data_IF_902974236885
#
_entry.id   IF_902974236885
#
_cell.length_a   1.000
_cell.length_b   1.000
_cell.length_c   1.000
_cell.angle_alpha   90.00
_cell.angle_beta   90.00
_cell.angle_gamma   90.00
#
_symmetry.space_group_name_H-M   'P 1'
#
loop_
_entity.id
_entity.type
_entity.pdbx_description
1 polymer ?
#
# COMPACT_ATOMS: atom_id res chain seq x y z
N UNK A 1 -67.37 12.96 -77.81
CA UNK A 1 -66.66 11.42 -76.37
C UNK A 1 -65.04 11.68 -76.46
N UNK A 2 -64.65 12.53 -75.49
CA UNK A 2 -63.53 12.90 -75.65
C UNK A 2 -62.91 12.19 -73.96
N UNK A 3 -61.99 11.28 -74.02
CA UNK A 3 -61.19 10.54 -73.00
C UNK A 3 -60.24 11.42 -72.74
N UNK A 4 -59.64 11.51 -71.19
CA UNK A 4 -58.70 11.65 -71.52
C UNK A 4 -57.06 10.77 -71.15
N UNK A 5 -56.44 10.83 -71.48
CA UNK A 5 -55.12 10.04 -70.68
C UNK A 5 -54.37 10.89 -69.66
N UNK A 6 -54.55 9.66 -68.37
CA UNK A 6 -53.75 9.99 -67.43
C UNK A 6 -52.22 9.26 -67.74
N UNK A 7 -51.26 10.36 -67.39
CA UNK A 7 -50.03 10.17 -67.67
C UNK A 7 -49.49 9.32 -65.62
N UNK A 8 -49.34 8.52 -65.68
CA UNK A 8 -48.65 8.44 -64.33
C UNK A 8 -47.18 8.17 -64.06
N UNK A 9 -46.63 9.43 -63.70
CA UNK A 9 -45.28 9.74 -62.92
C UNK A 9 -44.44 8.40 -62.48
N UNK A 10 -43.65 8.08 -62.75
CA UNK A 10 -42.95 7.16 -61.87
C UNK A 10 -41.50 7.71 -61.57
N UNK A 11 -42.24 8.22 -59.93
CA UNK A 11 -41.18 8.73 -59.02
C UNK A 11 -40.03 7.76 -58.76
N UNK A 12 -38.62 7.80 -58.83
CA UNK A 12 -37.61 7.19 -58.65
C UNK A 12 -37.15 7.87 -57.23
N UNK A 13 -37.63 7.12 -56.03
CA UNK A 13 -36.96 7.23 -54.73
C UNK A 13 -35.60 6.78 -54.99
N UNK A 14 -34.64 8.05 -54.84
CA UNK A 14 -33.06 7.56 -54.58
C UNK A 14 -33.21 7.73 -53.05
N UNK A 15 -32.77 6.44 -52.65
CA UNK A 15 -32.36 5.82 -51.36
C UNK A 15 -31.05 6.05 -51.54
N UNK A 16 -30.62 7.66 -50.53
CA UNK A 16 -29.21 8.26 -50.17
C UNK A 16 -28.87 7.20 -48.93
N UNK A 17 -27.95 5.94 -48.89
CA UNK A 17 -27.43 5.38 -48.55
C UNK A 17 -26.70 6.15 -47.21
N UNK A 18 -27.19 6.41 -46.09
CA UNK A 18 -26.02 7.01 -45.08
C UNK A 18 -25.03 5.81 -45.32
N UNK A 19 -23.75 6.70 -45.45
CA UNK A 19 -22.26 5.13 -44.95
C UNK A 19 -22.45 5.66 -43.66
N UNK A 20 -22.56 4.22 -43.20
CA UNK A 20 -22.44 4.37 -41.17
C UNK A 20 -20.99 4.54 -41.83
N UNK A 21 -20.53 5.97 -40.90
CA UNK A 21 -18.94 6.59 -40.96
C UNK A 21 -18.16 5.32 -39.96
N UNK A 22 -17.31 4.89 -40.20
CA UNK A 22 -16.76 4.04 -40.17
C UNK A 22 -15.78 4.28 -38.32
N UNK A 23 -16.76 3.55 -37.29
CA UNK A 23 -16.62 3.97 -35.50
C UNK A 23 -14.34 4.57 -36.03
N UNK A 24 -14.76 6.00 -35.62
CA UNK A 24 -13.10 6.82 -35.47
C UNK A 24 -12.38 5.66 -34.45
N UNK A 25 -11.63 5.13 -34.52
CA UNK A 25 -10.67 4.07 -33.75
C UNK A 25 -10.29 4.83 -32.92
N UNK A 26 -10.64 5.31 -31.94
CA UNK A 26 -9.54 6.62 -31.09
C UNK A 26 -8.92 5.65 -30.14
N UNK A 27 -7.86 5.86 -30.41
CA UNK A 27 -6.53 5.33 -29.53
C UNK A 27 -6.52 5.00 -28.46
N UNK A 28 -5.94 3.57 -27.48
CA UNK A 28 -6.05 3.23 -26.63
C UNK A 28 -4.36 4.12 -25.98
N UNK A 29 -4.57 4.65 -25.32
CA UNK A 29 -2.93 4.82 -24.43
C UNK A 29 -3.06 4.79 -23.26
N UNK A 30 -1.71 4.35 -23.11
CA UNK A 30 -1.25 4.21 -21.74
C UNK A 30 -0.92 5.60 -20.83
N UNK A 31 -1.40 5.78 -19.50
CA UNK A 31 -1.35 7.25 -18.59
C UNK A 31 -0.28 6.93 -17.55
N UNK A 32 0.80 7.50 -17.12
CA UNK A 32 1.23 7.81 -16.89
C UNK A 32 1.47 8.80 -15.71
N UNK A 33 2.46 8.96 -14.59
CA UNK A 33 2.93 10.87 -14.16
C UNK A 33 1.45 10.91 -13.54
N UNK A 34 0.53 10.49 -12.59
CA UNK A 34 -0.45 10.66 -12.05
C UNK A 34 0.17 10.03 -10.19
N UNK A 35 -0.30 11.12 -9.23
CA UNK A 35 -0.25 10.54 -7.85
C UNK A 35 -0.29 8.87 -7.76
N UNK A 36 0.49 8.11 -7.23
CA UNK A 36 1.00 7.12 -7.09
C UNK A 36 1.04 6.04 -8.21
N UNK A 37 1.34 6.64 -9.48
CA UNK A 37 2.06 6.07 -10.80
C UNK A 37 3.48 5.96 -10.26
N UNK A 38 3.95 4.45 -10.98
CA UNK A 38 5.06 4.27 -10.61
C UNK A 38 6.35 5.15 -11.63
N UNK A 39 7.38 5.50 -11.16
CA UNK A 39 8.48 6.37 -12.02
C UNK A 39 8.52 5.59 -13.04
N UNK A 40 8.86 5.87 -14.42
CA UNK A 40 9.61 4.68 -16.14
C UNK A 40 11.02 5.17 -15.84
N UNK A 41 11.60 3.71 -16.25
CA UNK A 41 12.80 4.50 -17.08
C UNK A 41 13.25 4.83 -18.23
N UNK A 42 13.91 5.38 -18.88
CA UNK A 42 14.40 6.59 -19.58
C UNK A 42 13.20 6.14 -20.80
N UNK A 43 13.55 4.67 -21.00
CA UNK A 43 12.40 4.09 -22.56
C UNK A 43 11.09 4.54 -22.26
N UNK A 44 9.99 4.30 -21.00
CA UNK A 44 9.20 5.11 -20.97
C UNK A 44 7.85 3.72 -21.33
N UNK A 45 7.14 4.03 -21.92
CA UNK A 45 6.02 3.59 -22.73
C UNK A 45 6.09 3.75 -24.17
N UNK A 46 6.27 2.68 -24.78
CA UNK A 46 6.24 2.03 -26.29
C UNK A 46 5.15 1.72 -26.55
N UNK A 47 4.66 2.09 -27.90
CA UNK A 47 3.14 1.54 -28.45
C UNK A 47 3.89 0.54 -29.75
N UNK A 48 3.45 -0.48 -29.37
CA UNK A 48 4.36 -1.46 -30.41
C UNK A 48 3.36 -2.19 -31.30
N UNK A 49 1.89 -1.68 -31.20
CA UNK A 49 0.67 -2.09 -32.11
C UNK A 49 -0.52 -1.21 -31.47
N UNK A 50 -1.59 -1.36 -32.53
CA UNK A 50 -2.74 -0.61 -32.05
C UNK A 50 -3.30 -0.87 -30.80
N UNK A 51 -3.05 -1.79 -30.18
CA UNK A 51 -3.56 -2.69 -28.79
C UNK A 51 -2.55 -3.22 -27.74
N UNK A 52 -0.97 -2.79 -28.50
CA UNK A 52 0.17 -3.37 -28.21
C UNK A 52 1.24 -2.66 -27.00
N UNK A 53 1.19 -2.35 -25.95
CA UNK A 53 2.16 -1.38 -25.22
C UNK A 53 3.17 -2.11 -24.59
N UNK A 54 4.70 -1.84 -24.17
CA UNK A 54 5.57 -2.22 -23.39
C UNK A 54 5.66 -0.98 -22.97
N UNK A 55 5.70 -1.07 -21.32
CA UNK A 55 6.10 -0.51 -20.45
C UNK A 55 6.92 -1.02 -19.37
N UNK A 56 8.20 0.18 -19.42
CA UNK A 56 9.34 0.02 -18.81
C UNK A 56 9.35 0.74 -17.40
N UNK A 57 8.86 -0.45 -16.58
CA UNK A 57 8.85 0.39 -14.84
C UNK A 57 10.23 0.26 -14.40
N UNK A 58 10.56 1.74 -13.59
CA UNK A 58 11.53 2.30 -13.43
C UNK A 58 12.03 1.33 -11.84
N UNK A 59 13.28 0.56 -11.83
CA UNK A 59 13.64 0.16 -11.00
C UNK A 59 14.68 0.83 -10.05
N UNK A 60 14.83 1.82 -10.56
CA UNK A 60 16.07 2.83 -10.09
C UNK A 60 15.00 3.89 -9.22
N UNK A 61 15.84 3.84 -8.15
CA UNK A 61 14.66 5.26 -7.06
C UNK A 61 15.09 6.28 -8.07
N UNK A 62 14.43 7.85 -6.98
CA UNK A 62 14.78 9.02 -7.90
C UNK A 62 16.04 9.14 -8.03
N UNK A 63 15.97 10.05 -8.83
CA UNK A 63 17.34 10.92 -9.42
C UNK A 63 17.62 11.31 -7.90
N UNK A 64 19.56 11.33 -7.50
CA UNK A 64 20.37 11.34 -6.80
C UNK A 64 20.14 10.29 -5.73
N UNK A 65 19.09 8.96 -5.92
CA UNK A 65 19.72 8.08 -5.01
C UNK A 65 20.32 7.26 -5.55
N UNK A 66 21.59 6.93 -4.82
CA UNK A 66 23.03 6.02 -5.32
C UNK A 66 22.53 4.73 -5.97
N UNK A 67 23.20 4.38 -6.71
CA UNK A 67 22.93 3.10 -7.38
C UNK A 67 23.09 1.77 -6.33
N UNK A 68 23.63 1.73 -5.03
CA UNK A 68 23.30 0.98 -4.11
C UNK A 68 21.82 0.77 -3.67
N UNK A 69 21.15 1.69 -3.88
CA UNK A 69 19.55 1.54 -3.47
C UNK A 69 18.58 1.18 -4.89
N UNK A 70 19.28 0.82 -5.46
CA UNK A 70 18.72 0.18 -6.77
C UNK A 70 18.13 -1.12 -6.48
N UNK A 71 16.83 -1.42 -7.15
CA UNK A 71 15.95 -2.44 -6.81
C UNK A 71 14.87 -2.51 -5.78
N UNK A 72 15.35 -2.12 -4.92
CA UNK A 72 13.90 -1.93 -3.64
C UNK A 72 12.76 -0.59 -4.13
N UNK A 73 13.32 -0.36 -5.13
CA UNK A 73 11.91 0.94 -5.48
C UNK A 73 10.94 0.84 -6.45
N UNK A 74 10.88 -0.68 -7.04
CA UNK A 74 10.53 -0.94 -7.98
C UNK A 74 8.65 -1.11 -7.95
N UNK A 75 8.02 -0.04 -8.03
CA UNK A 75 6.26 0.03 -8.02
C UNK A 75 5.63 -0.04 -9.31
N UNK A 76 4.69 -0.76 -9.73
CA UNK A 76 4.01 -0.48 -11.12
C UNK A 76 2.96 0.01 -10.80
N UNK A 77 2.40 1.39 -10.96
CA UNK A 77 1.21 1.85 -11.15
C UNK A 77 1.23 2.66 -12.78
N UNK A 78 -0.14 1.96 -13.46
CA UNK A 78 -0.46 3.18 -14.88
C UNK A 78 -1.96 2.92 -14.99
N UNK A 79 -2.36 3.67 -15.84
CA UNK A 79 -3.69 3.58 -16.45
C UNK A 79 -3.59 3.63 -17.81
N UNK A 80 -4.83 2.88 -18.07
CA UNK A 80 -4.75 2.37 -19.61
C UNK A 80 -6.22 3.04 -20.23
N UNK A 81 -6.36 4.43 -21.17
CA UNK A 81 -7.51 5.24 -21.76
C UNK A 81 -7.69 4.43 -22.35
N UNK A 82 -9.30 4.10 -22.57
CA UNK A 82 -10.17 3.48 -23.60
C UNK A 82 -10.83 4.64 -24.02
N UNK A 83 -10.88 5.57 -24.93
CA UNK A 83 -11.30 6.31 -25.12
C UNK A 83 -12.78 6.49 -26.14
N UNK A 84 -12.85 5.33 -26.80
CA UNK A 84 -13.39 4.07 -27.64
C UNK A 84 -15.17 4.31 -26.70
N UNK A 85 -16.27 3.59 -27.65
CA UNK A 85 -17.38 3.33 -26.70
C UNK A 85 -17.74 1.84 -26.02
N UNK A 86 -16.80 0.74 -26.71
CA UNK A 86 -16.75 -0.74 -26.64
C UNK A 86 -15.73 -0.53 -25.71
N UNK A 87 -15.72 -1.67 -25.30
CA UNK A 87 -14.62 -2.66 -24.76
C UNK A 87 -13.51 -3.36 -25.49
N UNK A 88 -12.13 -2.80 -25.63
CA UNK A 88 -11.25 -3.04 -26.55
C UNK A 88 -10.03 -4.14 -25.34
N UNK A 89 -9.97 -5.07 -26.40
CA UNK A 89 -8.79 -5.95 -25.85
C UNK A 89 -7.49 -5.19 -26.01
N UNK A 90 -6.45 -5.36 -24.97
CA UNK A 90 -5.53 -4.79 -24.94
C UNK A 90 -4.11 -5.97 -24.07
N UNK A 91 -3.03 -5.86 -24.79
CA UNK A 91 -1.93 -6.16 -24.62
C UNK A 91 -1.02 -5.33 -23.48
N UNK A 92 -0.49 -5.07 -22.78
CA UNK A 92 0.89 -4.82 -22.18
C UNK A 92 1.54 -5.68 -21.26
N UNK A 93 3.05 -5.41 -22.08
CA UNK A 93 4.49 -5.85 -21.54
C UNK A 93 5.25 -5.39 -20.96
N UNK A 94 4.96 -5.47 -19.77
CA UNK A 94 6.26 -5.07 -18.72
C UNK A 94 6.88 -5.40 -18.04
N UNK A 95 8.20 -4.70 -18.81
CA UNK A 95 9.70 -4.88 -19.03
C UNK A 95 10.30 -4.73 -17.58
N UNK A 96 10.79 -5.60 -16.92
CA UNK A 96 11.39 -5.49 -16.11
C UNK A 96 12.76 -5.28 -15.72
N UNK A 97 13.30 -5.22 -17.61
CA UNK A 97 14.64 -5.44 -17.91
C UNK A 97 15.96 -5.55 -16.79
N UNK A 98 15.53 -7.17 -16.89
CA UNK A 98 16.53 -7.81 -15.86
C UNK A 98 17.57 -8.22 -16.31
N UNK A 99 18.12 -8.40 -17.47
CA UNK A 99 19.45 -8.94 -18.24
C UNK A 99 20.70 -7.82 -17.50
N UNK A 100 20.34 -7.09 -16.97
CA UNK A 100 21.62 -6.30 -16.12
C UNK A 100 21.12 -6.95 -14.92
N UNK A 101 21.98 -7.84 -14.39
CA UNK A 101 22.31 -8.29 -13.44
C UNK A 101 21.62 -7.53 -11.76
N UNK A 102 21.10 -8.12 -10.86
CA UNK A 102 20.96 -6.96 -9.96
C UNK A 102 22.24 -7.29 -8.89
N UNK A 103 22.76 -5.74 -8.62
CA UNK A 103 23.89 -5.50 -7.88
C UNK A 103 24.31 -6.63 -7.37
N UNK A 104 24.91 -7.30 -7.00
CA UNK A 104 25.72 -8.63 -6.10
C UNK A 104 25.50 -8.22 -4.41
N UNK A 105 25.10 -7.14 -4.25
CA UNK A 105 25.59 -6.85 -2.64
C UNK A 105 24.23 -7.45 -2.42
N UNK A 106 23.03 -7.52 -2.93
CA UNK A 106 21.25 -8.05 -2.06
C UNK A 106 21.66 -9.08 -1.57
N UNK A 107 21.28 -8.95 -0.38
CA UNK A 107 21.02 -10.17 0.75
C UNK A 107 19.84 -11.11 0.14
N UNK A 108 18.66 -10.26 -0.05
CA UNK A 108 17.44 -10.31 -0.24
C UNK A 108 16.55 -11.50 -1.26
N UNK A 109 17.53 -11.21 -2.60
CA UNK A 109 17.29 -12.10 -4.18
C UNK A 109 18.53 -12.35 -4.78
N UNK A 110 17.91 -13.80 -4.37
CA UNK A 110 19.81 -14.78 -4.69
C UNK A 110 19.33 -15.23 -6.26
N UNK A 111 17.88 -14.93 -6.80
CA UNK A 111 18.02 -14.76 -8.13
C UNK A 111 16.64 -14.47 -9.26
N UNK A 112 17.11 -14.28 -10.07
CA UNK A 112 16.05 -13.51 -10.92
C UNK A 112 14.71 -14.22 -10.83
N UNK A 113 14.69 -15.52 -10.92
CA UNK A 113 13.35 -16.53 -10.78
C UNK A 113 13.00 -16.08 -9.58
N UNK A 114 13.60 -15.57 -8.25
CA UNK A 114 13.40 -15.48 -6.98
C UNK A 114 12.54 -13.78 -7.14
N UNK A 115 13.09 -12.99 -7.54
CA UNK A 115 12.20 -11.20 -7.68
C UNK A 115 11.19 -11.29 -8.70
N UNK A 116 11.13 -12.54 -9.70
CA UNK A 116 10.11 -12.11 -10.32
C UNK A 116 9.11 -13.17 -10.18
N UNK A 117 9.20 -13.73 -9.28
CA UNK A 117 7.83 -14.66 -8.22
C UNK A 117 7.25 -14.20 -7.59
N UNK A 118 7.23 -12.90 -7.50
CA UNK A 118 6.68 -11.32 -6.56
C UNK A 118 6.09 -10.80 -7.81
N UNK A 119 6.17 -11.04 -9.27
CA UNK A 119 5.47 -10.16 -9.88
C UNK A 119 4.69 -10.59 -11.00
N UNK A 120 4.40 -11.60 -10.01
CA UNK A 120 3.17 -12.58 -11.33
C UNK A 120 1.75 -12.29 -11.38
N UNK A 121 1.49 -10.82 -10.70
CA UNK A 121 -0.22 -10.43 -10.61
C UNK A 121 0.00 -9.32 -10.59
N UNK A 122 -1.19 -8.63 -10.76
CA UNK A 122 -1.57 -7.40 -11.24
C UNK A 122 -2.31 -7.10 -10.36
N UNK A 123 -2.98 -6.02 -9.75
CA UNK A 123 -4.32 -5.39 -9.86
C UNK A 123 -4.73 -4.90 -10.42
N UNK A 124 -6.20 -4.90 -11.09
CA UNK A 124 -6.75 -3.82 -12.32
C UNK A 124 -7.97 -3.73 -11.79
N UNK A 125 -8.92 -1.99 -11.58
CA UNK A 125 -9.75 -1.56 -11.35
C UNK A 125 -10.28 -1.03 -12.37
N UNK A 126 -11.71 -1.36 -13.57
CA UNK A 126 -11.84 -0.46 -14.53
C UNK A 126 -13.25 0.73 -13.69
N UNK A 127 -13.02 1.53 -15.02
CA UNK A 127 -14.38 2.73 -14.60
C UNK A 127 -15.01 2.18 -13.71
N UNK A 128 -16.04 1.14 -14.20
CA UNK A 128 -17.50 0.57 -12.99
C UNK A 128 -17.09 -0.26 -12.13
N UNK A 129 -15.65 -0.68 -12.16
CA UNK A 129 -15.71 -1.50 -10.75
C UNK A 129 -15.77 -1.27 -9.32
N UNK A 130 -16.42 -1.75 -8.52
CA UNK A 130 -16.20 -1.47 -7.19
C UNK A 130 -15.23 -1.32 -6.19
N UNK A 131 -14.38 -2.59 -6.92
CA UNK A 131 -13.24 -3.51 -6.14
C UNK A 131 -12.10 -3.97 -7.22
N UNK A 132 -11.03 -3.54 -6.38
CA UNK A 132 -9.51 -4.05 -7.51
C UNK A 132 -9.58 -5.84 -7.64
N UNK A 133 -9.52 -6.29 -8.80
CA UNK A 133 -9.61 -7.53 -9.11
C UNK A 133 -8.07 -8.05 -9.56
N UNK A 134 -7.52 -8.97 -8.95
CA UNK A 134 -6.12 -9.86 -8.89
C UNK A 134 -6.21 -10.50 -11.07
N UNK A 135 -5.24 -10.19 -11.18
CA UNK A 135 -5.11 -10.45 -12.91
C UNK A 135 -3.60 -10.78 -12.68
N UNK A 136 -3.56 -12.33 -13.36
CA UNK A 136 -1.99 -13.02 -13.19
C UNK A 136 -1.45 -12.58 -14.47
N UNK A 137 -0.08 -12.45 -14.60
CA UNK A 137 0.65 -12.41 -15.85
C UNK A 137 1.59 -13.53 -16.12
N UNK A 138 1.32 -13.74 -17.54
CA UNK A 138 2.06 -14.31 -18.37
C UNK A 138 3.77 -13.94 -17.81
N UNK A 139 4.36 -15.12 -17.33
CA UNK A 139 6.13 -14.02 -17.53
C UNK A 139 6.84 -14.89 -18.38
N UNK A 140 7.71 -14.50 -19.24
CA UNK A 140 8.43 -15.12 -19.73
C UNK A 140 9.72 -13.81 -20.21
N UNK A 141 11.11 -14.40 -19.17
CA UNK A 141 12.27 -13.78 -18.80
C UNK A 141 11.69 -12.69 -18.10
N UNK A 142 12.30 -11.61 -18.41
CA UNK A 142 12.21 -10.05 -17.58
C UNK A 142 10.69 -9.34 -17.67
N UNK A 143 9.75 -10.29 -19.09
CA UNK A 143 8.67 -9.65 -19.59
C UNK A 143 7.66 -9.86 -18.65
N UNK A 144 6.25 -9.74 -17.94
CA UNK A 144 5.08 -9.80 -17.22
C UNK A 144 3.94 -9.41 -18.87
N UNK A 145 3.44 -10.39 -19.30
CA UNK A 145 2.14 -10.17 -20.10
C UNK A 145 1.14 -9.80 -19.37
N UNK A 146 0.53 -8.62 -19.97
CA UNK A 146 -0.89 -8.66 -19.21
C UNK A 146 -1.75 -8.70 -20.26
N UNK A 147 -2.93 -9.33 -20.58
CA UNK A 147 -4.28 -9.19 -21.28
C UNK A 147 -5.13 -9.00 -21.03
N UNK A 148 -5.77 -7.98 -21.34
CA UNK A 148 -7.24 -7.83 -20.60
C UNK A 148 -8.41 -6.82 -21.74
N UNK A 149 -9.50 -7.41 -21.16
CA UNK A 149 -10.47 -6.23 -21.84
C UNK A 149 -10.74 -4.56 -21.08
N UNK A 150 -10.58 -3.86 -21.66
CA UNK A 150 -10.48 -2.46 -21.40
C UNK A 150 -11.51 -1.76 -21.58
N UNK A 151 -12.76 -1.33 -20.63
CA UNK A 151 -13.85 -0.45 -20.68
C UNK A 151 -13.81 0.46 -21.37
N UNK A 152 -14.53 1.13 -21.99
CA UNK A 152 -14.98 2.56 -22.36
C UNK A 152 -14.18 3.57 -20.91
N UNK A 153 -13.36 4.75 -20.71
CA UNK A 153 -12.98 5.24 -20.26
C UNK A 153 -10.93 4.82 -19.31
N UNK A 154 -10.78 4.92 -18.14
CA UNK A 154 -9.90 4.21 -17.39
C UNK A 154 -9.80 3.33 -17.14
N UNK A 155 -9.22 2.54 -17.16
CA UNK A 155 -8.69 1.33 -16.09
C UNK A 155 -7.76 1.31 -15.57
N UNK A 156 -7.27 1.42 -13.81
CA UNK A 156 -6.42 1.49 -13.13
C UNK A 156 -5.58 0.07 -13.05
N UNK A 157 -3.92 0.18 -13.35
CA UNK A 157 -3.50 -1.15 -13.19
C UNK A 157 -2.51 -0.92 -12.17
N UNK A 158 -1.91 -1.78 -11.30
CA UNK A 158 -1.42 -1.27 -9.89
C UNK A 158 -0.25 -2.61 -9.98
N UNK A 159 0.28 -3.20 -8.77
CA UNK A 159 1.28 -3.92 -8.46
C UNK A 159 0.14 -4.14 -7.18
N UNK A 160 0.07 -3.32 -6.66
CA UNK A 160 -1.19 -3.64 -5.29
C UNK A 160 -2.32 -2.58 -5.30
N UNK A 161 -3.46 -2.76 -4.85
CA UNK A 161 -4.41 -1.78 -4.53
C UNK A 161 -3.55 -0.22 -3.78
N UNK A 162 -3.56 1.03 -4.72
CA UNK A 162 -3.08 2.14 -4.15
C UNK A 162 -3.53 2.44 -3.03
N UNK A 163 -2.82 3.31 -2.03
CA UNK A 163 -3.14 4.12 -1.32
C UNK A 163 -2.31 5.42 -1.49
N UNK A 164 -2.55 6.19 -2.00
CA UNK A 164 -2.15 7.69 -2.34
C UNK A 164 -2.11 8.46 -1.18
N UNK A 165 -1.12 9.67 -1.03
CA UNK A 165 -0.95 10.43 0.34
C UNK A 165 -2.72 11.63 -0.38
N UNK A 166 -2.77 11.82 -1.44
CA UNK A 166 -4.77 12.65 -1.09
C UNK A 166 -5.59 11.52 -0.54
N UNK A 167 -5.69 10.16 -0.67
CA UNK A 167 -6.43 9.22 0.16
C UNK A 167 -5.65 9.06 1.05
N UNK A 168 -4.65 9.36 1.76
CA UNK A 168 -4.47 9.75 3.12
C UNK A 168 -5.12 10.51 4.16
N UNK A 169 -4.79 11.76 3.04
CA UNK A 169 -5.47 13.06 3.30
C UNK A 169 -7.15 13.05 3.80
N UNK A 170 -8.13 12.53 3.02
CA UNK A 170 -8.99 12.62 2.64
C UNK A 170 -9.39 11.51 3.77
N UNK A 171 -9.06 10.31 4.41
CA UNK A 171 -8.97 9.92 5.44
C UNK A 171 -8.67 10.24 6.79
N UNK A 172 -7.90 11.33 6.79
CA UNK A 172 -7.33 11.91 8.17
C UNK A 172 -8.44 12.80 8.34
N UNK A 173 -9.12 13.54 7.34
CA UNK A 173 -9.58 14.72 7.05
C UNK A 173 -11.22 14.26 7.64
N UNK A 174 -11.44 12.88 7.28
CA UNK A 174 -12.98 12.10 7.81
C UNK A 174 -12.70 11.64 9.02
N UNK A 175 -11.66 11.10 9.76
CA UNK A 175 -11.77 10.94 11.28
C UNK A 175 -11.92 11.58 11.80
N UNK A 176 -11.21 12.79 11.69
CA UNK A 176 -10.95 13.99 12.41
C UNK A 176 -12.25 14.85 13.21
N UNK A 177 -13.33 14.19 12.43
CA UNK A 177 -14.52 14.57 13.01
C UNK A 177 -15.23 14.08 14.71
N UNK A 178 -14.77 12.82 14.62
CA UNK A 178 -14.91 12.12 15.80
C UNK A 178 -14.39 12.85 16.85
N UNK A 179 -15.54 12.97 17.94
CA UNK A 179 -14.40 14.32 19.19
C UNK A 179 -13.35 13.41 20.40
N UNK A 180 -12.76 11.75 19.50
CA UNK A 180 -12.15 11.73 20.43
C UNK A 180 -10.57 11.57 19.52
N UNK A 181 -10.57 12.21 18.58
CA UNK A 181 -9.58 12.14 17.62
C UNK A 181 -9.21 13.65 17.68
N UNK A 182 -7.94 13.86 17.61
CA UNK A 182 -7.13 15.05 17.10
C UNK A 182 -5.64 14.93 16.42
N UNK A 183 -6.01 15.59 15.47
CA UNK A 183 -4.83 15.59 14.53
C UNK A 183 -3.85 16.68 14.65
N UNK A 184 -2.11 16.20 14.56
CA UNK A 184 -1.04 16.71 14.75
C UNK A 184 -0.85 17.17 13.89
N UNK A 185 -0.03 17.94 12.94
CA UNK A 185 1.34 17.76 12.40
C UNK A 185 2.63 17.60 12.54
N UNK A 186 3.39 16.74 13.00
CA UNK A 186 4.69 16.11 13.85
C UNK A 186 5.85 16.91 12.64
N UNK A 187 5.68 17.22 11.55
CA UNK A 187 6.82 17.49 10.96
C UNK A 187 6.61 17.35 9.60
N UNK A 188 7.29 18.00 8.32
CA UNK A 188 7.03 17.66 6.80
C UNK A 188 8.38 17.17 6.24
N UNK A 189 7.80 16.40 5.05
CA UNK A 189 9.16 15.95 4.61
C UNK A 189 9.65 16.66 3.41
N UNK A 190 10.81 16.25 3.20
CA UNK A 190 11.89 16.74 2.56
C UNK A 190 10.66 17.90 1.12
N UNK A 191 10.17 17.55 0.34
CA UNK A 191 8.70 18.14 -0.30
C UNK A 191 7.76 19.17 0.42
N UNK A 192 8.29 18.95 1.52
CA UNK A 192 6.71 19.81 2.45
C UNK A 192 5.92 18.96 2.85
N UNK A 193 5.16 18.32 2.50
CA UNK A 193 4.26 17.68 2.98
C UNK A 193 4.07 17.31 4.39
N UNK A 194 3.03 17.40 5.06
CA UNK A 194 2.86 17.43 6.26
C UNK A 194 2.49 15.97 6.80
N UNK A 195 3.40 15.36 7.56
CA UNK A 195 3.27 13.96 8.52
C UNK A 195 2.32 14.60 9.54
N UNK A 196 1.21 14.11 9.33
CA UNK A 196 -0.09 13.56 10.22
C UNK A 196 -0.25 12.79 10.91
N UNK A 197 0.03 12.79 12.33
CA UNK A 197 -0.56 12.05 13.54
C UNK A 197 -1.67 12.16 13.94
N UNK A 198 -2.60 10.88 14.28
CA UNK A 198 -3.46 10.75 14.62
C UNK A 198 -3.57 10.42 16.46
N UNK A 199 -4.41 11.75 17.59
CA UNK A 199 -4.04 11.23 18.64
C UNK A 199 -5.80 10.53 18.48
N UNK A 200 -5.65 9.83 19.22
CA UNK A 200 -7.34 8.87 19.79
C UNK A 200 -6.77 8.49 21.07
N UNK A 201 -8.19 9.26 21.86
CA UNK A 201 -8.53 9.13 23.45
C UNK A 201 -10.13 9.33 24.06
N UNK A 202 -10.14 8.88 25.16
CA UNK A 202 -12.03 9.44 25.30
C UNK A 202 -11.64 10.79 26.02
N UNK A 203 -10.13 11.75 25.94
CA UNK A 203 -9.89 12.85 26.28
C UNK A 203 -10.52 13.01 27.62
N UNK A 204 -10.42 11.94 28.73
CA UNK A 204 -10.79 12.21 30.35
C UNK A 204 -9.95 12.98 31.15
N UNK A 205 -8.46 12.95 30.72
CA UNK A 205 -7.80 13.86 31.42
C UNK A 205 -7.14 13.17 32.32
N UNK A 206 -7.40 11.72 32.52
CA UNK A 206 -6.63 10.81 33.06
C UNK A 206 -5.07 10.23 32.32
N UNK A 207 -4.28 10.43 33.35
CA UNK A 207 -2.68 9.41 32.71
C UNK A 207 -3.16 8.15 31.73
N UNK A 208 -2.64 8.05 31.25
CA UNK A 208 -2.79 6.78 29.49
C UNK A 208 -1.47 6.37 29.32
N UNK A 209 -1.38 5.06 28.86
CA UNK A 209 -0.30 4.43 27.95
C UNK A 209 -0.61 4.82 26.76
N UNK A 210 0.54 5.72 26.15
CA UNK A 210 1.10 5.71 25.07
C UNK A 210 1.06 4.26 23.75
N UNK A 211 0.31 4.20 23.02
CA UNK A 211 0.73 3.16 21.96
C UNK A 211 0.83 3.97 20.60
N UNK A 212 1.82 3.93 19.71
CA UNK A 212 2.51 4.44 18.71
C UNK A 212 2.06 3.67 17.27
N UNK A 213 1.68 3.79 16.46
CA UNK A 213 1.17 2.90 15.45
C UNK A 213 1.48 3.73 14.24
N UNK A 214 2.87 3.32 13.46
CA UNK A 214 2.87 3.86 12.03
C UNK A 214 2.59 2.69 10.63
N UNK A 215 2.45 3.41 9.94
CA UNK A 215 2.47 2.73 8.50
C UNK A 215 3.08 3.36 7.66
N UNK A 216 4.11 2.85 5.81
CA UNK A 216 4.01 3.92 5.01
C UNK A 216 5.75 3.98 5.03
N UNK A 217 6.70 3.37 6.12
CA UNK A 217 7.70 3.68 6.06
C UNK A 217 8.35 3.11 4.96
N UNK A 218 7.81 1.86 4.16
CA UNK A 218 8.59 2.18 2.59
C UNK A 218 7.14 1.96 1.71
N UNK A 219 7.09 2.81 0.84
CA UNK A 219 6.39 3.95 0.42
C UNK A 219 5.30 3.16 -0.69
N UNK A 220 5.81 1.82 -0.99
CA UNK A 220 4.73 0.49 -2.16
C UNK A 220 3.61 -0.08 -0.67
N UNK A 221 3.70 -0.31 0.22
CA UNK A 221 3.19 -0.97 1.31
C UNK A 221 1.88 -0.16 1.49
N UNK A 222 0.88 -0.19 0.83
CA UNK A 222 0.02 0.12 0.56
C UNK A 222 -1.08 -0.47 1.91
N UNK A 223 -0.69 -1.94 1.92
CA UNK A 223 -1.28 -2.64 3.20
C UNK A 223 -1.52 -2.31 4.55
N UNK A 224 -0.21 -1.44 4.75
CA UNK A 224 0.30 -0.91 6.75
C UNK A 224 -1.40 0.36 6.29
N UNK A 225 -1.58 1.29 5.19
CA UNK A 225 -2.37 2.02 5.56
C UNK A 225 -3.91 1.80 5.52
N UNK A 226 -4.02 0.79 5.04
CA UNK A 226 -5.72 -0.19 5.07
C UNK A 226 -6.11 -0.40 6.41
N UNK A 227 -4.71 -1.61 6.68
CA UNK A 227 -4.26 -1.79 7.90
C UNK A 227 -4.97 -0.89 9.31
N UNK A 228 -4.12 0.26 9.18
CA UNK A 228 -4.07 1.42 9.82
C UNK A 228 -5.76 1.68 9.53
N UNK A 229 -6.70 2.39 8.91
CA UNK A 229 -7.54 2.45 8.71
C UNK A 229 -8.79 1.55 9.12
N UNK A 230 -8.32 0.17 8.90
CA UNK A 230 -9.19 -0.97 10.30
C UNK A 230 -9.04 -0.81 11.67
N UNK A 231 -7.82 -0.32 11.83
CA UNK A 231 -7.40 -0.12 13.39
C UNK A 231 -7.84 1.09 13.81
N UNK A 232 -8.27 2.02 12.82
CA UNK A 232 -8.56 3.63 13.59
C UNK A 232 -10.40 3.65 13.47
N UNK A 233 -11.10 2.80 12.33
CA UNK A 233 -12.31 2.98 12.43
C UNK A 233 -12.43 2.03 13.53
N UNK A 234 -12.04 0.83 13.94
CA UNK A 234 -12.48 0.38 15.28
C UNK A 234 -12.31 0.96 16.26
N UNK A 235 -11.61 1.96 16.65
CA UNK A 235 -11.12 2.66 18.13
C UNK A 235 -11.52 3.63 17.96
N UNK A 236 -12.80 4.41 17.08
CA UNK A 236 -13.55 5.36 16.80
C UNK A 236 -14.90 4.94 17.08
N UNK A 237 -14.75 3.73 16.76
CA UNK A 237 -16.16 3.19 17.38
C UNK A 237 -17.27 2.59 18.18
N UNK A 238 -18.42 2.45 18.64
CA UNK A 238 -18.99 2.40 19.74
C UNK A 238 -18.67 0.72 20.47
N UNK A 239 -17.86 -0.13 19.66
CA UNK A 239 -17.47 -1.63 20.79
C UNK A 239 -16.60 -0.91 21.85
N UNK A 240 -17.66 -2.26 22.51
CA UNK A 240 -17.31 -1.88 23.59
C UNK A 240 -15.63 -1.94 24.44
N UNK A 241 -15.06 -2.63 23.84
CA UNK A 241 -13.55 -3.19 23.84
C UNK A 241 -12.69 -2.00 22.82
N UNK A 242 -13.18 -1.55 22.20
CA UNK A 242 -12.52 -0.04 21.54
C UNK A 242 -12.65 0.80 22.57
N UNK A 243 -14.08 1.37 23.05
CA UNK A 243 -13.95 2.38 24.61
C UNK A 243 -13.23 2.53 25.50
N UNK A 244 -13.23 0.66 26.27
CA UNK A 244 -12.34 0.19 27.40
C UNK A 244 -10.85 0.49 26.63
N UNK A 245 -10.18 0.17 25.53
CA UNK A 245 -9.04 0.45 24.55
C UNK A 245 -8.14 1.87 24.81
N UNK A 246 -9.93 3.29 24.23
CA UNK A 246 -9.30 4.68 24.68
C UNK A 246 -9.38 5.21 25.81
N UNK A 247 -9.74 4.41 26.31
CA UNK A 247 -10.13 4.82 27.71
C UNK A 247 -8.53 4.42 28.70
N UNK A 248 -7.46 3.23 28.76
CA UNK A 248 -6.84 3.01 29.08
C UNK A 248 -5.58 3.54 28.17
N UNK A 249 -5.36 3.50 27.11
CA UNK A 249 -4.26 4.25 25.71
C UNK A 249 -4.92 5.46 25.37
N UNK A 250 -3.91 6.56 25.41
CA UNK A 250 -3.43 7.40 24.18
C UNK A 250 -3.08 6.63 22.83
N UNK A 251 -3.84 6.54 21.93
CA UNK A 251 -3.37 5.65 20.63
C UNK A 251 -2.88 7.38 19.40
N UNK A 252 -1.99 7.09 19.19
CA UNK A 252 -0.68 7.65 18.53
C UNK A 252 -0.70 7.39 17.14
N UNK A 253 -1.22 7.71 16.04
CA UNK A 253 -1.31 7.11 14.85
C UNK A 253 -0.85 7.69 13.55
N UNK A 254 0.51 7.24 13.22
CA UNK A 254 1.28 7.86 11.79
C UNK A 254 0.31 7.36 10.35
N UNK A 255 -1.02 7.35 10.24
CA UNK A 255 -0.99 6.45 8.51
C UNK A 255 -0.21 6.71 7.60
N UNK A 256 0.87 7.62 7.17
CA UNK A 256 2.11 7.72 6.10
C UNK A 256 3.18 8.29 6.59
N UNK A 257 4.34 7.88 7.06
CA UNK A 257 5.56 8.21 7.46
C UNK A 257 6.34 8.81 6.25
N UNK A 258 6.09 8.44 4.82
CA UNK A 258 7.09 8.81 3.85
C UNK A 258 5.74 8.71 2.61
N UNK A 259 5.45 10.45 2.68
CA UNK A 259 4.66 11.13 1.78
C UNK A 259 5.36 11.23 0.67
N UNK A 260 6.56 11.74 0.82
CA UNK A 260 6.94 12.09 -0.63
C UNK A 260 7.38 10.35 -1.69
N UNK A 261 7.79 9.69 -0.71
CA UNK A 261 7.71 8.40 -1.56
C UNK A 261 6.35 7.67 -2.38
N UNK A 262 5.51 8.13 -1.47
CA UNK A 262 4.26 7.83 -1.62
C UNK A 262 3.67 8.10 -2.86
N UNK A 263 3.77 9.59 -2.54
CA UNK A 263 3.60 10.77 -3.49
C UNK A 263 4.10 10.66 -5.01
N UNK A 264 5.83 10.39 -5.19
CA UNK A 264 6.11 10.17 -6.38
C UNK A 264 6.02 8.43 -6.70
N UNK A 265 5.06 7.74 -6.20
CA UNK A 265 5.57 6.20 -6.79
C UNK A 265 6.82 5.37 -6.46
N UNK A 266 7.25 5.87 -5.27
CA UNK A 266 8.90 5.13 -5.07
C UNK A 266 8.45 3.72 -4.41
N UNK A 267 9.47 3.33 -4.17
CA UNK A 267 9.54 2.05 -3.79
C UNK A 267 9.27 2.35 -2.37
N UNK A 268 11.22 1.45 -1.64
CA UNK A 268 11.38 1.36 -0.11
C UNK A 268 11.47 2.71 0.54
N UNK A 269 12.47 3.35 -0.36
CA UNK A 269 13.24 4.67 0.08
C UNK A 269 12.97 6.01 0.14
N UNK A 270 13.35 7.02 1.14
CA UNK A 270 12.63 8.47 1.30
C UNK A 270 13.32 9.09 0.09
N UNK A 271 12.62 9.99 -0.69
CA UNK A 271 12.90 10.69 -2.09
C UNK A 271 13.50 12.39 -0.44
N UNK A 272 14.52 12.79 -1.28
CA UNK A 272 15.22 12.78 -2.41
C UNK A 272 16.92 11.71 -1.80
N UNK A 273 16.54 11.73 -0.11
CA UNK A 273 17.53 11.15 0.63
C UNK A 273 18.02 9.54 0.05
N UNK A 274 16.90 8.93 0.15
CA UNK A 274 17.55 7.31 -0.13
C UNK A 274 17.81 6.71 0.32
N UNK A 275 16.56 7.58 2.32
CA UNK A 275 16.81 6.65 3.72
C UNK A 275 15.25 5.31 3.80
N UNK A 276 16.47 4.44 4.59
CA UNK A 276 15.32 3.35 4.73
C UNK A 276 14.93 3.53 6.04
N UNK A 277 13.67 4.11 6.54
CA UNK A 277 12.74 4.48 8.08
C UNK A 277 12.18 3.46 8.51
N UNK A 278 12.84 2.33 8.17
CA UNK A 278 12.50 1.49 9.41
C UNK A 278 13.80 1.58 10.41
N UNK A 279 14.74 1.92 10.05
CA UNK A 279 16.14 2.04 10.91
C UNK A 279 15.74 3.67 11.60
N UNK A 280 16.35 3.85 12.58
CA UNK A 280 16.73 4.91 13.39
C UNK A 280 17.44 6.33 13.18
N UNK A 281 18.75 6.13 12.00
CA UNK A 281 19.12 6.65 11.20
C UNK A 281 20.10 6.05 9.96
N UNK A 282 19.87 5.53 9.04
CA UNK A 282 19.88 4.54 8.19
C UNK A 282 20.95 5.68 7.26
N UNK A 283 20.56 6.93 7.11
CA UNK A 283 21.41 8.29 6.34
C UNK A 283 20.64 9.75 6.98
N UNK A 284 21.18 10.78 6.57
CA UNK A 284 20.33 11.60 6.96
C UNK A 284 19.43 12.21 7.09
N UNK A 285 18.11 12.14 7.09
CA UNK A 285 16.93 12.67 6.75
C UNK A 285 15.87 13.14 7.63
N UNK A 286 15.40 14.16 7.20
CA UNK A 286 14.09 14.91 7.90
C UNK A 286 13.27 13.74 8.86
N UNK A 287 12.74 12.97 7.81
CA UNK A 287 11.97 12.07 8.40
C UNK A 287 12.43 10.95 9.88
N UNK A 288 13.29 10.65 9.82
CA UNK A 288 14.06 10.34 11.12
C UNK A 288 13.98 10.72 12.31
N UNK A 289 14.46 11.83 12.01
CA UNK A 289 14.29 12.97 12.99
C UNK A 289 12.89 13.35 13.72
N UNK A 290 11.84 13.61 12.73
CA UNK A 290 10.22 13.27 13.33
C UNK A 290 10.25 12.14 13.73
N UNK A 291 10.41 11.13 13.26
CA UNK A 291 9.82 9.55 13.58
C UNK A 291 10.17 9.41 15.12
N UNK A 292 11.87 9.40 15.11
CA UNK A 292 12.86 9.37 16.37
C UNK A 292 12.02 10.56 17.67
N UNK A 293 11.96 11.46 17.11
CA UNK A 293 11.33 12.76 18.31
C UNK A 293 10.42 12.51 18.64
N UNK A 294 9.08 11.79 18.06
CA UNK A 294 8.09 11.28 18.23
C UNK A 294 8.31 10.36 19.30
N UNK A 295 8.29 9.18 19.07
CA UNK A 295 8.84 7.74 19.70
C UNK A 295 9.63 8.71 21.04
N UNK A 296 10.78 9.38 21.03
CA UNK A 296 11.15 10.29 22.38
C UNK A 296 10.49 10.99 22.99
N UNK A 297 9.02 11.80 22.61
CA UNK A 297 7.94 12.12 23.00
C UNK A 297 7.05 11.47 24.03
N UNK A 298 6.83 10.64 23.35
CA UNK A 298 5.42 10.08 23.42
C UNK A 298 6.33 8.45 24.14
N UNK A 299 7.36 7.95 24.79
CA UNK A 299 8.11 6.76 25.16
C UNK A 299 6.73 5.96 25.53
N UNK A 300 6.55 5.36 24.37
CA UNK A 300 5.22 4.53 24.12
C UNK A 300 5.51 3.31 24.86
N UNK A 301 4.50 2.93 25.36
CA UNK A 301 4.40 1.48 26.32
C UNK A 301 3.97 0.53 24.74
N UNK A 302 3.61 0.71 23.78
CA UNK A 302 3.55 -0.38 22.73
C UNK A 302 3.58 0.65 21.40
N UNK A 303 4.32 -0.21 20.38
CA UNK A 303 5.04 0.36 19.39
C UNK A 303 4.71 -0.78 17.70
N UNK A 304 3.83 -0.36 17.16
CA UNK A 304 3.50 -1.11 16.39
C UNK A 304 3.76 -0.74 14.45
N UNK A 305 4.33 -1.02 13.97
CA UNK A 305 5.32 -0.82 12.93
C UNK A 305 4.25 -1.43 11.71
N UNK A 306 3.66 -0.81 10.25
CA UNK A 306 2.87 -2.14 9.75
C UNK A 306 3.58 -1.73 8.21
N UNK A 307 3.95 -3.29 7.51
CA UNK A 307 4.47 -3.29 6.74
C UNK A 307 3.29 -4.52 5.62
N UNK A 308 4.60 -4.57 4.50
CA UNK A 308 3.50 -5.55 3.54
C UNK A 308 4.39 -6.22 2.66
N UNK A 309 4.53 -7.26 3.09
CA UNK A 309 5.26 -8.51 2.29
C UNK A 309 5.06 -8.61 0.71
N UNK A 310 6.71 -8.13 0.13
CA UNK A 310 6.32 -8.50 -1.49
C UNK A 310 6.17 -10.13 -1.58
N UNK A 311 7.12 -11.00 -0.70
CA UNK A 311 7.92 -11.91 -1.51
C UNK A 311 7.02 -13.24 -0.69
N UNK A 312 6.23 -13.24 0.72
CA UNK A 312 5.36 -14.31 1.54
C UNK A 312 3.97 -13.92 1.24
N UNK A 313 3.39 -15.06 1.19
CA UNK A 313 1.31 -14.94 0.61
C UNK A 313 0.79 -15.52 2.15
N UNK A 314 1.62 -15.76 3.28
CA UNK A 314 1.34 -15.28 4.76
C UNK A 314 1.60 -14.41 5.47
N UNK A 315 1.36 -14.07 6.46
CA UNK A 315 1.46 -13.19 7.55
C UNK A 315 2.45 -12.82 8.20
N UNK A 316 3.10 -11.79 8.20
CA UNK A 316 4.59 -11.60 9.48
C UNK A 316 4.26 -11.11 10.71
N UNK A 317 4.79 -11.62 11.74
CA UNK A 317 5.01 -11.26 13.09
C UNK A 317 6.21 -10.94 13.24
N UNK A 318 6.68 -9.85 13.50
CA UNK A 318 7.88 -9.52 13.75
C UNK A 318 8.63 -8.78 14.92
N UNK A 319 9.03 -9.46 16.43
CA UNK A 319 9.79 -8.74 16.86
C UNK A 319 9.24 -8.65 18.66
N UNK A 320 8.00 -9.25 18.04
CA UNK A 320 6.97 -9.26 19.41
C UNK A 320 7.82 -10.07 20.38
N UNK A 321 7.42 -9.96 21.82
CA UNK A 321 7.92 -11.08 23.25
C UNK A 321 7.20 -12.09 23.34
N UNK A 322 8.20 -13.52 23.57
CA UNK A 322 7.41 -14.76 23.12
C UNK A 322 6.53 -14.65 24.06
N UNK A 323 6.39 -14.70 25.36
CA UNK A 323 5.35 -14.49 26.33
C UNK A 323 3.74 -13.53 25.56
N UNK A 324 3.85 -12.38 25.46
CA UNK A 324 2.28 -11.85 24.56
C UNK A 324 2.60 -12.41 23.34
N UNK A 325 3.49 -13.13 22.18
CA UNK A 325 3.18 -13.52 21.01
C UNK A 325 2.13 -15.01 21.12
N UNK A 326 2.89 -15.61 22.76
CA UNK A 326 2.17 -16.87 22.44
C UNK A 326 0.60 -16.51 22.89
N UNK A 327 0.12 -15.40 23.44
CA UNK A 327 -1.26 -14.94 24.08
C UNK A 327 -1.85 -14.23 22.68
N UNK A 328 -1.10 -13.53 22.04
CA UNK A 328 -1.57 -12.93 20.76
C UNK A 328 -2.16 -14.04 19.92
N UNK A 329 -1.29 -15.21 19.47
CA UNK A 329 -1.85 -16.04 18.74
C UNK A 329 -2.73 -16.95 18.99
N UNK A 330 -3.42 -17.17 20.50
CA UNK A 330 -4.71 -17.96 20.44
C UNK A 330 -5.76 -16.61 20.50
N UNK A 331 -5.54 -15.50 20.02
CA UNK A 331 -6.58 -15.00 19.53
C UNK A 331 -6.36 -14.64 18.50
N UNK A 332 -5.62 -14.87 17.52
CA UNK A 332 -5.46 -14.74 16.28
C UNK A 332 -5.04 -16.17 15.35
N UNK A 333 -5.08 -16.92 15.85
CA UNK A 333 -4.98 -18.06 15.38
C UNK A 333 -4.87 -18.87 13.97
N UNK A 334 -5.43 -18.99 13.20
CA UNK A 334 -6.23 -19.42 12.14
C UNK A 334 -6.73 -18.13 10.98
N UNK A 335 -6.92 -16.82 11.48
CA UNK A 335 -8.12 -16.17 10.72
C UNK A 335 -7.74 -15.64 9.41
N UNK A 336 -5.78 -15.22 9.84
CA UNK A 336 -4.84 -14.30 8.94
C UNK A 336 -4.68 -14.80 7.72
N UNK A 337 -5.39 -14.81 7.06
CA UNK A 337 -4.87 -15.75 5.72
C UNK A 337 -4.62 -17.28 5.67
N UNK A 338 -6.14 -17.36 5.07
CA UNK A 338 -6.12 -19.07 4.26
C UNK A 338 -5.84 -19.93 5.27
N UNK A 339 -6.05 -19.52 6.64
CA UNK A 339 -5.41 -20.71 7.58
C UNK A 339 -4.32 -21.16 7.69
N UNK A 340 -3.34 -20.52 7.42
CA UNK A 340 -2.17 -20.57 7.53
C UNK A 340 -1.56 -19.92 8.99
N UNK A 341 -0.56 -20.33 9.18
CA UNK A 341 0.41 -20.21 10.54
C UNK A 341 1.09 -18.63 9.93
N UNK A 342 1.38 -17.86 11.14
CA UNK A 342 1.77 -16.45 11.04
C UNK A 342 3.59 -16.93 10.75
N UNK A 343 4.25 -16.26 10.19
CA UNK A 343 5.52 -15.94 9.71
C UNK A 343 5.74 -15.49 11.07
N UNK A 344 7.22 -15.91 11.66
CA UNK A 344 7.28 -15.28 13.07
C UNK A 344 8.87 -15.24 13.36
N UNK A 345 9.38 -13.89 13.38
CA UNK A 345 10.62 -13.99 13.96
C UNK A 345 10.76 -12.79 15.29
N UNK A 346 11.60 -13.60 16.20
CA UNK A 346 12.11 -13.09 17.20
C UNK A 346 12.34 -12.00 17.63
N UNK A 347 12.37 -11.00 18.68
CA UNK A 347 12.82 -9.49 18.71
C UNK A 347 14.24 -10.03 18.79
N UNK A 348 15.22 -8.69 18.12
CA UNK A 348 16.51 -8.71 18.05
C UNK A 348 16.80 -8.40 20.10
N UNK A 349 17.83 -9.12 20.22
CA UNK A 349 18.36 -8.57 21.48
C UNK A 349 18.25 -7.35 21.71
N UNK A 350 18.23 -6.62 23.12
CA UNK A 350 18.05 -5.38 23.76
C UNK A 350 19.75 -4.71 23.78
N UNK A 351 20.19 -5.06 23.23
CA UNK A 351 21.72 -4.38 23.06
C UNK A 351 21.65 -3.03 21.78
N UNK A 352 22.36 -2.22 21.72
CA UNK A 352 22.77 -0.95 21.31
C UNK A 352 23.44 -1.26 20.24
N UNK A 353 22.40 -0.84 18.84
CA UNK A 353 23.28 -1.05 17.33
C UNK A 353 23.65 0.20 16.91
N UNK A 354 24.39 -0.21 15.73
CA UNK A 354 24.94 1.92 14.75
C UNK A 354 23.27 1.71 14.28
N UNK A 355 22.84 3.02 14.38
CA UNK A 355 21.61 4.01 14.00
C UNK A 355 21.00 3.50 12.73
N UNK A 356 21.96 2.79 11.93
CA UNK A 356 21.65 2.33 10.54
C UNK A 356 21.13 0.98 10.55
N UNK A 357 21.56 -0.08 12.03
CA UNK A 357 21.01 -1.49 12.18
C UNK A 357 20.00 -1.37 13.06
N UNK A 358 19.70 -0.34 14.19
CA UNK A 358 18.79 -0.29 15.21
C UNK A 358 17.38 -0.12 14.48
N UNK A 359 16.16 -0.58 14.08
CA UNK A 359 14.69 -0.71 14.42
C UNK A 359 14.31 0.52 14.70
N UNK A 360 13.56 1.31 14.45
CA UNK A 360 12.76 2.21 15.80
C UNK A 360 12.02 1.35 16.89
N UNK A 361 11.71 0.12 16.23
CA UNK A 361 10.94 -0.68 17.27
C UNK A 361 12.10 -1.42 18.43
N UNK A 362 12.95 -1.70 18.07
CA UNK A 362 14.32 -1.77 18.80
C UNK A 362 14.25 -1.24 19.86
N UNK A 363 14.65 0.10 18.90
CA UNK A 363 15.20 1.40 20.13
C UNK A 363 14.27 1.82 21.28
N UNK A 364 12.98 1.89 21.02
CA UNK A 364 11.84 2.25 21.94
C UNK A 364 12.02 1.00 22.93
N UNK A 365 12.17 -0.41 22.40
CA UNK A 365 12.32 -1.11 23.35
C UNK A 365 13.17 -1.22 24.26
N UNK A 366 14.29 -0.67 23.88
CA UNK A 366 15.97 -0.26 24.55
C UNK A 366 15.44 0.48 25.36
N UNK A 367 15.36 1.64 24.61
CA UNK A 367 15.61 2.77 25.59
C UNK A 367 13.79 3.38 27.00
N UNK A 368 13.06 2.76 26.74
CA UNK A 368 11.78 2.76 26.94
C UNK A 368 10.44 1.67 27.69
N UNK A 369 11.14 0.52 27.69
CA UNK A 369 10.50 -1.04 28.08
C UNK A 369 9.56 -1.01 26.87
N UNK A 370 9.51 -0.59 25.46
CA UNK A 370 8.24 -0.49 24.97
C UNK A 370 8.18 -2.40 24.16
N UNK A 371 6.81 -2.53 24.54
CA UNK A 371 6.36 -3.72 23.50
C UNK A 371 5.92 -3.46 21.67
N UNK A 372 7.02 -3.94 21.38
CA UNK A 372 7.22 -3.52 19.66
C UNK A 372 7.25 -4.67 19.02
N UNK A 373 6.15 -4.37 17.96
CA UNK A 373 6.00 -5.25 16.59
C UNK A 373 6.10 -4.96 15.63
N UNK A 374 6.37 -5.13 14.58
CA UNK A 374 6.37 -4.91 13.13
C UNK A 374 5.24 -6.02 12.48
N UNK A 375 4.14 -6.01 11.68
CA UNK A 375 3.67 -6.77 11.01
C UNK A 375 3.70 -6.46 9.55
N UNK A 376 3.33 -7.97 8.68
CA UNK A 376 3.84 -7.71 7.42
C UNK A 376 2.66 -8.27 7.15
N UNK A 377 1.38 -7.72 6.10
CA UNK A 377 0.60 -7.94 5.54
C UNK A 377 0.56 -8.13 3.86
N UNK A 378 0.43 -9.29 3.46
CA UNK A 378 0.23 -9.25 1.73
C UNK A 378 -0.36 -9.17 1.13
N UNK A 379 -0.83 -8.88 -0.20
CA UNK A 379 -1.76 -8.64 -0.99
C UNK A 379 -2.62 -9.71 -1.38
N UNK A 380 -1.46 -10.96 -1.64
CA UNK A 380 -1.65 -11.42 -2.32
C UNK A 380 -3.66 -12.65 -2.07
N UNK A 381 -4.82 -12.78 -2.98
CA UNK A 381 -5.28 -13.16 -2.53
C UNK A 381 -6.74 -12.63 -1.65
N UNK A 382 -6.34 -11.02 -1.30
CA UNK A 382 -6.76 -10.05 -0.39
C UNK A 382 -7.54 -9.31 -1.28
N UNK A 383 -8.49 -8.64 -1.22
CA UNK A 383 -9.47 -7.34 -1.01
C UNK A 383 -8.58 -6.38 -0.11
N UNK A 384 -9.07 -4.90 -0.38
CA UNK A 384 -9.13 -3.83 0.50
C UNK A 384 -9.72 -3.95 2.02
N UNK A 385 -11.12 -4.60 2.30
CA UNK A 385 -11.76 -4.92 3.13
C UNK A 385 -11.39 -5.94 3.73
N UNK A 386 -10.64 -6.66 3.67
CA UNK A 386 -9.96 -8.12 4.22
C UNK A 386 -9.03 -7.90 4.88
N UNK A 387 -7.71 -6.43 4.01
CA UNK A 387 -6.77 -5.71 5.13
C UNK A 387 -7.10 -4.92 6.12
N UNK A 388 -8.04 -4.48 5.80
CA UNK A 388 -9.13 -3.74 6.61
C UNK A 388 -9.28 -3.90 8.00
N UNK A 389 -10.02 -5.35 7.76
CA UNK A 389 -10.60 -6.23 9.09
C UNK A 389 -9.57 -7.04 9.38
N UNK A 390 -8.00 -7.35 8.81
CA UNK A 390 -7.04 -7.69 9.59
C UNK A 390 -6.61 -7.09 10.34
N UNK A 391 -6.13 -5.55 10.07
CA UNK A 391 -5.88 -4.54 10.88
C UNK A 391 -6.60 -4.19 12.66
N UNK A 392 -7.69 -4.39 12.28
CA UNK A 392 -8.44 -4.34 13.50
C UNK A 392 -8.57 -5.15 13.80
N UNK A 393 -8.23 -6.55 13.81
CA UNK A 393 -8.55 -7.86 14.48
C UNK A 393 -7.10 -7.76 15.25
N UNK A 394 -6.37 -7.33 14.38
CA UNK A 394 -4.90 -7.40 15.04
C UNK A 394 -4.41 -6.69 16.12
N UNK A 395 -4.97 -5.75 15.84
CA UNK A 395 -4.71 -4.40 17.05
C UNK A 395 -5.77 -5.00 18.27
N UNK A 396 -6.96 -5.39 18.25
CA UNK A 396 -7.60 -5.96 19.46
C UNK A 396 -7.14 -6.96 19.63
N UNK A 397 -6.47 -8.26 19.27
CA UNK A 397 -5.95 -9.72 19.27
C UNK A 397 -4.84 -9.11 20.18
N UNK A 398 -3.83 -8.04 19.75
CA UNK A 398 -2.44 -7.46 20.52
C UNK A 398 -2.63 -6.83 21.73
N UNK A 399 -3.93 -6.14 21.77
CA UNK A 399 -4.36 -5.70 22.88
C UNK A 399 -4.51 -6.58 24.44
N UNK A 400 -5.43 -7.69 23.76
CA UNK A 400 -5.71 -8.50 24.59
C UNK A 400 -4.36 -9.26 25.09
N UNK A 401 -3.54 -9.75 23.96
CA UNK A 401 -2.41 -10.36 24.68
C UNK A 401 -1.46 -9.73 25.59
N UNK A 402 -1.81 -7.88 25.57
CA UNK A 402 -1.13 -7.45 26.70
C UNK A 402 -1.50 -6.85 27.74
N UNK A 403 -2.68 -7.31 28.29
CA UNK A 403 -3.55 -7.32 29.30
C UNK A 403 -3.08 -8.73 30.41
N UNK A 404 -2.47 -8.65 31.54
CA UNK A 404 -2.11 -8.48 32.56
C UNK A 404 -3.06 -10.35 32.91
N UNK A 405 -2.81 -11.31 32.92
CA UNK A 405 -3.90 -12.53 33.43
C UNK A 405 -3.98 -12.22 34.51
N UNK A 406 -5.13 -12.65 34.98
CA UNK A 406 -5.56 -12.42 36.66
C UNK A 406 -4.28 -13.15 37.24
N UNK A 407 -3.98 -12.40 38.57
CA UNK A 407 -3.24 -13.33 39.43
C UNK A 407 -4.03 -14.89 39.47
N UNK A 408 -3.50 -15.73 38.85
CA UNK A 408 -3.75 -17.46 39.01
C UNK A 408 -3.62 -17.09 41.00
N UNK A 409 -4.57 -17.01 41.55
CA UNK A 409 -4.57 -17.24 43.05
C UNK A 409 -4.41 -18.44 43.26
N UNK A 410 -2.60 -18.70 44.23
CA UNK A 410 -2.35 -19.79 44.62
C UNK A 410 -3.91 -20.40 45.46
N UNK A 411 -4.45 -21.36 44.79
CA UNK A 411 -4.80 -22.01 45.88
C UNK A 411 -4.35 -22.37 46.88
N UNK A 412 -4.77 -21.56 47.88
CA UNK A 412 -3.91 -22.54 49.54
C UNK A 412 -4.59 -24.00 49.85
#
# INVERSE_FOLDING_TARGET
>A
MHVPLHLAALGLLLVAGAAAAEPEIRPLRIEVGFEGSCPHSPQGVKQEGPAVFRLFPSWRASPGISEESVGRSTRLGFKVINEGRAAEPIEVLIDWQYDEAPPKDRPNFSSRAEYMSYRDFVVVRGPLDASWRTTMLDIEGSVGRLRIQVPAGATEIHWHPPYTFTDCERFVDRVARDPRVRVEVIGQSEEGRPIRMLKITDHSGRPKKAALIRARVHAYESAGSYAVEGMVRWLVSDDAYALAAVHEYAFHVIPMANPDGVFNGLGRLTAPRGADLTFVGSRPDRLHDVMKQTADRLRPALFVDLHNWQSKQIDGLLGLNVDVRERFTRFMPDQVQFGKQWFIRDPYPTVARPPNEETLGAYCRRCYGTVAVGFEFPWFGRTVDDVRATGRTTLWALLRAMETPPAVGKSR
#
